data_IF_494678032976
#
_entry.id   IF_494678032976
#
_cell.length_a   1.000
_cell.length_b   1.000
_cell.length_c   1.000
_cell.angle_alpha   90.00
_cell.angle_beta   90.00
_cell.angle_gamma   90.00
#
_symmetry.space_group_name_H-M   'P 1'
#
loop_
_entity.id
_entity.type
_entity.pdbx_description
1 polymer ?
#
# COMPACT_ATOMS: atom_id res chain seq x y z
N UNK A 1 29.27 13.59 -9.81
CA UNK A 1 28.62 13.93 -9.09
C UNK A 1 27.10 13.08 -9.62
N UNK A 2 26.72 11.71 -9.21
CA UNK A 2 25.34 11.05 -9.35
C UNK A 2 24.02 11.72 -8.55
N UNK A 3 23.32 12.40 -9.12
CA UNK A 3 21.93 12.54 -8.75
C UNK A 3 21.51 11.15 -8.30
N UNK A 4 20.94 10.61 -7.05
CA UNK A 4 20.80 10.12 -6.54
C UNK A 4 19.49 9.44 -7.54
N UNK A 5 19.41 8.17 -7.74
CA UNK A 5 18.27 7.97 -9.00
C UNK A 5 16.26 7.92 -9.18
N UNK A 6 16.50 8.26 -7.84
CA UNK A 6 15.37 8.34 -7.09
C UNK A 6 15.23 9.69 -6.81
N UNK A 7 15.65 10.67 -6.88
CA UNK A 7 15.38 12.45 -6.43
C UNK A 7 14.27 12.63 -7.97
N UNK A 8 13.24 13.08 -7.19
CA UNK A 8 12.33 13.86 -8.01
C UNK A 8 12.91 15.52 -7.94
N UNK A 9 13.32 15.25 -9.51
CA UNK A 9 13.41 16.50 -10.18
C UNK A 9 12.68 18.12 -10.15
N UNK A 10 11.43 17.84 -10.45
CA UNK A 10 10.36 18.64 -9.94
C UNK A 10 10.23 18.72 -8.15
N UNK A 11 10.70 18.03 -7.79
CA UNK A 11 10.59 18.06 -6.43
C UNK A 11 11.28 19.00 -5.39
N UNK A 12 12.74 19.36 -6.30
CA UNK A 12 14.03 20.23 -5.49
C UNK A 12 14.36 20.19 -3.95
N UNK A 13 14.28 18.59 -3.55
CA UNK A 13 14.23 18.47 -1.98
C UNK A 13 13.66 18.92 -1.04
N UNK A 14 12.08 19.00 -1.28
CA UNK A 14 10.59 20.28 -0.78
C UNK A 14 9.39 18.71 -1.08
N UNK A 15 10.11 17.54 -0.97
CA UNK A 15 8.52 16.12 -1.28
C UNK A 15 7.97 16.72 0.16
N UNK A 16 6.58 17.22 0.05
CA UNK A 16 5.26 17.63 1.13
C UNK A 16 4.60 16.02 1.05
N UNK A 17 4.39 15.64 2.52
CA UNK A 17 4.10 14.52 2.67
C UNK A 17 2.14 15.01 3.14
N UNK A 18 1.76 15.39 2.26
CA UNK A 18 0.11 16.29 2.81
C UNK A 18 -0.74 15.63 1.48
N UNK A 19 -1.84 15.56 1.62
CA UNK A 19 -3.06 15.64 1.07
C UNK A 19 -3.82 17.26 0.72
N UNK A 20 -3.18 18.03 1.06
CA UNK A 20 -3.88 19.49 1.34
C UNK A 20 -4.37 19.68 2.09
N UNK A 21 -4.90 21.13 1.97
CA UNK A 21 -6.17 21.84 3.07
C UNK A 21 -7.15 21.33 2.39
N UNK A 22 -7.66 21.11 1.69
CA UNK A 22 -9.14 20.35 1.37
C UNK A 22 -9.80 19.31 2.08
N UNK A 23 -8.53 18.34 3.21
CA UNK A 23 -9.03 17.29 3.77
C UNK A 23 -9.70 17.69 5.24
N UNK A 24 -9.57 19.35 5.19
CA UNK A 24 -10.64 20.17 6.46
C UNK A 24 -12.03 20.17 6.16
N UNK A 25 -12.51 19.40 4.61
CA UNK A 25 -13.93 19.54 4.57
C UNK A 25 -14.40 17.67 5.12
N UNK A 26 -13.70 16.99 5.34
CA UNK A 26 -13.90 15.93 6.04
C UNK A 26 -14.25 16.04 7.27
N UNK A 27 -13.04 16.91 8.03
CA UNK A 27 -13.63 16.86 9.52
C UNK A 27 -14.61 17.79 9.64
N UNK A 28 -15.05 19.19 8.88
CA UNK A 28 -16.33 19.53 9.49
C UNK A 28 -16.89 18.72 9.17
N UNK A 29 -17.64 17.88 8.31
CA UNK A 29 -18.46 17.05 7.66
C UNK A 29 -18.90 15.98 8.39
N UNK A 30 -17.46 15.66 9.43
CA UNK A 30 -17.89 14.10 10.06
C UNK A 30 -17.28 14.47 11.55
N UNK A 31 -16.60 15.13 11.75
CA UNK A 31 -16.70 15.53 13.39
C UNK A 31 -15.21 15.02 13.72
N UNK A 32 -14.32 14.48 12.97
CA UNK A 32 -12.80 13.69 13.14
C UNK A 32 -11.59 14.74 12.70
N UNK A 33 -10.84 14.02 13.91
CA UNK A 33 -9.94 14.38 13.41
C UNK A 33 -8.75 14.17 12.78
N UNK A 34 -8.60 13.01 11.86
CA UNK A 34 -8.03 12.07 11.45
C UNK A 34 -8.94 11.13 10.46
N UNK A 35 -8.33 10.96 9.72
CA UNK A 35 -8.97 10.21 8.63
C UNK A 35 -7.87 8.85 8.39
N UNK A 36 -8.18 7.55 8.61
CA UNK A 36 -7.27 6.52 7.50
C UNK A 36 -7.52 6.07 6.08
N UNK A 37 -6.98 6.49 5.67
CA UNK A 37 -6.76 5.89 4.11
C UNK A 37 -6.45 4.04 4.08
N UNK A 38 -7.08 3.00 3.17
CA UNK A 38 -6.45 2.27 2.66
C UNK A 38 -6.78 2.13 1.24
N UNK A 39 -5.33 1.26 0.60
CA UNK A 39 -5.48 1.34 -0.16
C UNK A 39 -5.26 0.15 -0.51
N UNK A 40 -5.72 -1.33 -1.42
CA UNK A 40 -5.06 -2.74 -1.91
C UNK A 40 -5.59 -3.01 -3.00
N UNK A 41 -4.53 -3.36 -3.35
CA UNK A 41 -4.79 -4.28 -5.03
C UNK A 41 -4.58 -5.38 -5.02
N UNK A 42 -4.75 -6.88 -5.72
CA UNK A 42 -4.35 -8.11 -5.59
C UNK A 42 -4.76 -8.26 -6.74
N UNK A 43 -3.92 -9.30 -7.37
CA UNK A 43 -3.99 -9.93 -8.38
C UNK A 43 -3.54 -11.67 -7.85
N UNK A 44 -5.17 -12.18 -8.65
CA UNK A 44 -5.08 -13.69 -8.41
C UNK A 44 -4.60 -14.89 -9.53
N UNK A 45 -3.81 -15.87 -9.32
CA UNK A 45 -3.91 -16.43 -10.62
C UNK A 45 -5.16 -17.73 -10.26
N UNK A 46 -4.94 -18.02 -11.35
CA UNK A 46 -5.89 -20.10 -11.43
C UNK A 46 -5.25 -20.71 -11.23
N UNK A 47 -5.47 -21.68 -10.66
CA UNK A 47 -4.74 -23.35 -10.85
C UNK A 47 -3.70 -23.43 -11.59
N UNK A 48 -4.33 -23.79 -13.04
CA UNK A 48 -3.63 -23.63 -13.70
C UNK A 48 -2.72 -22.71 -14.66
N UNK A 49 -2.93 -21.68 -14.42
CA UNK A 49 -1.59 -20.55 -13.95
C UNK A 49 -0.76 -20.93 -13.17
N UNK A 50 -0.82 -21.49 -12.08
CA UNK A 50 0.01 -21.52 -10.71
C UNK A 50 0.95 -22.99 -10.89
N UNK A 51 0.17 -23.68 -11.82
CA UNK A 51 0.76 -25.00 -12.58
C UNK A 51 2.15 -24.67 -13.53
N UNK A 52 1.45 -24.05 -14.39
CA UNK A 52 2.33 -23.54 -15.52
C UNK A 52 3.58 -23.10 -14.97
N UNK A 53 3.39 -22.15 -13.81
CA UNK A 53 4.45 -21.29 -13.11
C UNK A 53 5.51 -22.42 -12.36
N UNK A 54 4.84 -23.32 -11.57
CA UNK A 54 5.64 -24.32 -10.84
C UNK A 54 6.33 -25.39 -12.15
N UNK A 55 5.82 -26.03 -13.14
CA UNK A 55 6.54 -26.41 -14.05
C UNK A 55 7.43 -25.87 -14.90
N UNK A 56 7.64 -24.37 -15.05
CA UNK A 56 8.34 -23.68 -15.81
C UNK A 56 9.49 -23.23 -14.88
N UNK A 57 9.51 -23.09 -13.49
CA UNK A 57 10.56 -22.92 -12.84
C UNK A 57 11.34 -24.20 -12.52
N UNK A 58 10.80 -25.76 -12.69
CA UNK A 58 11.63 -26.92 -12.78
C UNK A 58 12.13 -27.03 -14.02
N UNK A 59 11.89 -26.11 -15.10
CA UNK A 59 12.82 -25.67 -16.05
C UNK A 59 13.65 -24.48 -16.34
N UNK A 60 13.77 -24.15 -15.03
CA UNK A 60 14.52 -22.62 -14.75
C UNK A 60 14.20 -21.82 -15.05
N UNK A 61 12.97 -21.88 -15.59
CA UNK A 61 12.48 -20.33 -16.15
C UNK A 61 11.62 -19.44 -15.23
N UNK A 62 11.99 -18.40 -14.71
CA UNK A 62 11.14 -17.66 -13.76
C UNK A 62 9.80 -16.89 -14.35
N UNK A 63 8.53 -17.23 -13.67
CA UNK A 63 7.68 -16.40 -14.15
C UNK A 63 6.99 -16.02 -13.11
N UNK A 64 6.95 -14.46 -12.99
CA UNK A 64 5.95 -13.85 -11.96
C UNK A 64 4.68 -14.27 -11.68
N UNK A 65 5.02 -14.57 -10.58
CA UNK A 65 3.46 -14.80 -9.86
C UNK A 65 2.38 -13.33 -9.37
N UNK A 66 1.51 -14.34 -8.50
CA UNK A 66 0.36 -12.96 -8.18
C UNK A 66 1.32 -11.91 -7.62
N UNK A 67 0.81 -10.83 -7.20
CA UNK A 67 1.38 -10.08 -6.61
C UNK A 67 0.10 -8.83 -5.36
N UNK A 68 0.30 -8.27 -4.82
CA UNK A 68 -0.69 -7.79 -3.62
C UNK A 68 -0.06 -6.19 -3.10
N UNK A 69 -0.14 -5.41 -3.68
CA UNK A 69 0.23 -4.18 -3.32
C UNK A 69 -0.95 -3.54 -2.48
N UNK A 70 -0.45 -2.59 -1.44
CA UNK A 70 -1.19 -1.77 -1.02
C UNK A 70 -0.52 -0.72 -0.26
N UNK A 71 -1.52 0.42 0.32
CA UNK A 71 -0.72 0.99 1.24
C UNK A 71 -1.86 1.44 2.41
N UNK A 72 -1.74 1.94 3.71
CA UNK A 72 -2.62 2.66 4.81
C UNK A 72 -1.63 3.91 5.15
N UNK A 73 -2.84 4.63 5.18
CA UNK A 73 -2.21 6.47 5.50
C UNK A 73 -3.33 6.73 6.73
N UNK A 74 -2.23 7.15 7.75
CA UNK A 74 -3.04 8.44 8.64
C UNK A 74 -3.03 9.64 8.14
N UNK A 75 -4.15 10.74 8.27
CA UNK A 75 -3.81 11.78 7.97
C UNK A 75 -4.54 12.37 8.91
N UNK A 76 -4.28 13.80 9.31
CA UNK A 76 -4.44 14.78 10.40
C UNK A 76 -5.52 15.76 8.98
N UNK A 77 -6.65 15.76 9.49
CA UNK A 77 -7.84 16.76 9.05
C UNK A 77 -7.94 17.87 8.85
N UNK A 78 -6.57 18.53 10.12
CA UNK A 78 -6.52 19.82 10.04
C UNK A 78 -5.36 20.26 9.26
N UNK A 79 -4.40 19.69 8.78
CA UNK A 79 -3.31 20.13 8.37
C UNK A 79 -2.99 19.45 6.74
N UNK A 80 -3.69 18.23 7.00
CA UNK A 80 -4.27 17.47 5.73
C UNK A 80 -2.35 16.62 5.38
N UNK A 81 -1.69 16.93 6.71
CA UNK A 81 -0.09 16.55 6.36
C UNK A 81 -0.49 14.53 7.00
N UNK A 82 0.16 13.39 6.39
CA UNK A 82 0.12 12.16 6.37
C UNK A 82 1.35 12.10 7.84
N UNK A 83 0.63 11.82 8.81
CA UNK A 83 1.26 11.43 10.32
C UNK A 83 2.14 10.63 10.61
N UNK A 84 1.34 8.93 9.61
CA UNK A 84 1.51 7.85 9.60
C UNK A 84 1.38 6.97 8.01
N UNK A 85 2.40 6.24 7.75
CA UNK A 85 1.91 5.76 5.99
C UNK A 85 2.90 4.09 6.37
N UNK A 86 1.93 3.36 5.98
CA UNK A 86 2.56 1.97 6.15
C UNK A 86 2.05 0.71 4.70
N UNK A 87 3.29 -0.14 4.06
CA UNK A 87 2.86 -0.35 2.84
C UNK A 87 3.08 -2.18 2.50
N UNK A 88 2.15 -2.50 2.17
CA UNK A 88 1.97 -4.40 2.06
C UNK A 88 2.55 -4.15 0.39
N UNK A 89 3.38 -5.21 0.07
CA UNK A 89 4.15 -5.63 -0.75
C UNK A 89 4.30 -7.32 -0.52
N UNK A 90 3.75 -7.78 -0.96
CA UNK A 90 3.86 -9.79 -0.88
C UNK A 90 3.61 -10.64 -1.91
N UNK A 91 3.90 -11.54 -2.39
CA UNK A 91 3.87 -12.45 -3.58
C UNK A 91 2.62 -13.52 -3.33
N UNK A 92 2.16 -13.62 -1.80
CA UNK A 92 1.23 -14.77 -1.30
C UNK A 92 -0.01 -13.93 -0.50
N UNK A 93 -1.35 -14.65 -0.20
CA UNK A 93 -2.15 -14.38 0.28
C UNK A 93 -3.17 -14.24 -0.80
N UNK A 94 -4.81 -14.46 0.36
CA UNK A 94 -5.99 -14.58 -0.51
C UNK A 94 -7.10 -13.79 0.66
N UNK A 95 -7.33 -12.49 0.01
CA UNK A 95 -8.28 -11.45 0.30
C UNK A 95 -9.53 -11.73 0.36
N UNK A 96 -9.98 -13.16 -0.62
CA UNK A 96 -11.32 -12.98 -0.41
C UNK A 96 -11.28 -13.79 0.64
N UNK A 97 -10.50 -14.72 1.90
CA UNK A 97 -10.25 -15.25 2.45
C UNK A 97 -11.08 -14.61 3.88
N UNK A 98 -11.69 -14.46 4.56
CA UNK A 98 -11.38 -13.68 5.99
C UNK A 98 -9.72 -14.09 6.80
N UNK A 99 -9.50 -15.23 6.92
CA UNK A 99 -8.00 -15.54 7.41
C UNK A 99 -6.83 -14.05 6.16
N UNK A 100 -6.79 -14.29 4.90
CA UNK A 100 -6.09 -13.74 4.58
C UNK A 100 -6.64 -12.09 4.68
N UNK A 101 -7.57 -11.71 4.85
CA UNK A 101 -7.85 -10.13 4.68
C UNK A 101 -7.65 -9.71 6.08
N UNK A 102 -7.87 -10.60 6.92
CA UNK A 102 -6.95 -10.07 9.14
C UNK A 102 -6.00 -10.12 8.79
N UNK A 103 -5.01 -10.81 7.98
CA UNK A 103 -3.44 -10.92 8.32
C UNK A 103 -3.06 -9.78 7.38
N UNK A 104 -3.93 -9.27 6.14
CA UNK A 104 -3.48 -8.23 5.22
C UNK A 104 -3.94 -6.48 6.18
N UNK A 105 -4.95 -6.94 7.32
CA UNK A 105 -5.59 -5.70 8.32
C UNK A 105 -4.09 -5.44 8.79
N UNK A 106 -3.54 -6.89 9.46
CA UNK A 106 -2.93 -6.72 10.53
C UNK A 106 -1.18 -6.30 9.85
N UNK A 107 -0.97 -6.17 8.70
CA UNK A 107 -0.02 -6.07 8.24
C UNK A 107 -0.07 -4.36 7.46
N UNK A 108 -1.18 -4.21 7.00
CA UNK A 108 -1.54 -2.77 6.80
C UNK A 108 -1.43 -1.65 8.44
N UNK A 109 -1.65 -2.05 9.23
CA UNK A 109 -1.51 -1.61 10.69
C UNK A 109 -1.04 -2.10 11.33
N UNK A 110 0.66 -2.42 11.09
CA UNK A 110 1.21 -2.67 11.68
C UNK A 110 1.94 -1.56 12.62
N UNK A 111 2.89 -1.61 13.68
CA UNK A 111 3.09 -0.37 14.12
C UNK A 111 1.91 0.92 13.73
N UNK A 112 1.14 0.65 14.23
CA UNK A 112 -0.06 2.20 13.87
C UNK A 112 0.33 3.08 15.08
N UNK A 113 -0.06 4.18 15.26
CA UNK A 113 0.18 4.80 16.67
C UNK A 113 -0.65 4.59 17.84
N UNK A 114 -1.03 4.92 18.85
CA UNK A 114 -1.49 4.16 20.10
C UNK A 114 -1.93 5.39 20.28
#
# INVERSE_FOLDING_TARGET
MTAPRFRLPTKKDKFAWTMGPGTAYLKQKYGADYALFVFVRDSYSSSGRVAAIIFAALLGVQIQGGVQLGFSSLVDLNTGEVVWFNRLFRGTGDLRTPAGANETVGVLLSNFPQ
#
